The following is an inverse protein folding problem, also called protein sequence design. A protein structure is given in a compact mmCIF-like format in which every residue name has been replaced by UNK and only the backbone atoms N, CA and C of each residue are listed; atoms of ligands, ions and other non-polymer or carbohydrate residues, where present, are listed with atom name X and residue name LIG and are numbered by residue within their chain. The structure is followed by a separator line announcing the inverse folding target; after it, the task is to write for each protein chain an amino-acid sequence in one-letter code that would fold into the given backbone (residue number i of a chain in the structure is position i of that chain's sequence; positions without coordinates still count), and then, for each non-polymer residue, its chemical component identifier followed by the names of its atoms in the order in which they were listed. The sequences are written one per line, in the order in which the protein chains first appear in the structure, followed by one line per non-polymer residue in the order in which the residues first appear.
data_IF_400098204122
#
_entry.id   IF_400098204122
#
_cell.length_a   1.000
_cell.length_b   1.000
_cell.length_c   1.000
_cell.angle_alpha   90.00
_cell.angle_beta   90.00
_cell.angle_gamma   90.00
#
_symmetry.space_group_name_H-M   'P 1'
#
loop_
_entity.id
_entity.type
_entity.pdbx_description
1 polymer ?
#
# COMPACT_ATOMS: atom_id res chain seq x y z
N UNK A 1 -2.51 19.47 23.40
CA UNK A 1 -2.08 19.62 21.93
C UNK A 1 -1.02 18.41 21.22
N UNK A 2 -1.36 17.38 20.66
CA UNK A 2 -0.45 16.59 20.06
C UNK A 2 0.25 16.92 18.61
N UNK A 3 1.52 16.32 18.81
CA UNK A 3 2.47 17.19 17.65
C UNK A 3 2.94 15.64 17.26
N UNK A 4 2.88 15.52 15.78
CA UNK A 4 4.06 14.51 14.67
C UNK A 4 5.46 15.22 14.68
N UNK A 5 6.43 14.77 14.99
CA UNK A 5 8.03 15.05 14.94
C UNK A 5 8.33 13.82 14.65
N UNK A 6 9.35 13.66 13.21
CA UNK A 6 9.78 12.91 12.76
C UNK A 6 9.45 11.36 13.03
N UNK A 7 8.20 11.35 12.81
CA UNK A 7 7.49 9.54 12.79
C UNK A 7 7.27 9.09 14.26
N UNK A 8 7.34 10.29 15.28
CA UNK A 8 6.58 10.42 16.50
C UNK A 8 5.81 11.15 17.26
N UNK A 9 4.58 10.63 17.72
CA UNK A 9 3.57 11.30 18.32
C UNK A 9 3.90 12.12 19.39
N UNK A 10 4.03 13.15 19.70
CA UNK A 10 4.95 13.57 21.45
C UNK A 10 2.87 14.52 21.98
N UNK A 11 2.82 14.04 22.82
CA UNK A 11 1.96 14.39 23.48
C UNK A 11 2.15 15.70 24.02
N UNK A 12 1.98 16.73 24.13
CA UNK A 12 1.82 17.89 25.48
C UNK A 12 1.74 17.72 26.47
N UNK A 13 0.77 17.07 27.20
CA UNK A 13 0.59 16.50 28.40
C UNK A 13 0.35 15.04 28.48
N UNK A 14 0.26 14.72 29.37
CA UNK A 14 -0.20 13.42 29.85
C UNK A 14 -1.70 12.81 29.86
N UNK A 15 -1.44 11.61 29.23
CA UNK A 15 -2.82 10.80 28.54
C UNK A 15 -3.31 9.64 29.34
N UNK A 16 -4.14 9.45 29.69
CA UNK A 16 -4.85 8.34 30.71
C UNK A 16 -5.12 7.56 29.76
N UNK A 17 -5.00 6.40 29.93
CA UNK A 17 -4.91 4.89 29.31
C UNK A 17 -6.81 4.82 28.78
N UNK A 18 -6.86 4.91 27.47
CA UNK A 18 -7.70 4.77 26.88
C UNK A 18 -8.20 5.94 26.51
N UNK A 19 -7.82 6.36 26.75
CA UNK A 19 -8.17 8.29 26.35
C UNK A 19 -8.09 7.85 24.31
N UNK A 20 -8.68 8.51 23.67
CA UNK A 20 -9.10 8.95 22.11
C UNK A 20 -7.54 9.88 21.87
N UNK A 21 -6.58 9.43 21.68
CA UNK A 21 -5.45 10.23 21.32
C UNK A 21 -5.80 11.32 19.66
N UNK A 22 -6.48 10.14 18.88
CA UNK A 22 -6.70 10.65 17.48
C UNK A 22 -7.96 10.03 16.71
N UNK A 23 -8.41 11.03 16.37
CA UNK A 23 -9.59 10.46 15.28
C UNK A 23 -9.60 11.02 13.65
N UNK A 24 -8.87 10.00 12.73
CA UNK A 24 -8.84 10.23 11.51
C UNK A 24 -9.96 9.56 10.23
N UNK A 25 -10.68 10.85 10.08
CA UNK A 25 -11.94 10.92 9.29
C UNK A 25 -11.33 9.86 8.00
N UNK A 26 -12.64 9.20 7.63
CA UNK A 26 -11.84 8.37 5.94
C UNK A 26 -11.41 8.85 4.82
N UNK A 27 -11.73 10.20 5.13
CA UNK A 27 -10.90 11.20 3.81
C UNK A 27 -9.44 11.30 4.06
N UNK A 28 -9.33 11.02 4.93
CA UNK A 28 -8.09 11.36 5.47
C UNK A 28 -6.96 10.07 5.22
N UNK A 29 -7.69 8.78 4.65
CA UNK A 29 -7.09 7.57 4.24
C UNK A 29 -6.93 7.81 2.98
N UNK A 30 -5.32 7.17 2.38
CA UNK A 30 -5.35 6.84 1.12
C UNK A 30 -6.03 5.31 0.94
N UNK A 31 -6.55 4.74 0.38
CA UNK A 31 -7.27 3.46 0.27
C UNK A 31 -7.55 3.13 -1.61
N UNK A 32 -7.63 2.01 -1.85
CA UNK A 32 -7.81 1.42 -3.74
C UNK A 32 -9.16 2.06 -3.93
N UNK A 33 -10.17 1.82 -2.89
CA UNK A 33 -11.57 2.38 -2.72
C UNK A 33 -11.88 4.02 -2.75
N UNK A 34 -10.53 4.59 -2.69
CA UNK A 34 -10.93 6.10 -2.96
C UNK A 34 -11.57 6.59 -3.81
N UNK A 35 -12.79 7.60 -3.95
CA UNK A 35 -13.44 7.66 -5.15
C UNK A 35 -12.63 8.47 -6.11
N UNK A 36 -11.68 9.26 -5.99
CA UNK A 36 -10.87 9.63 -6.58
C UNK A 36 -9.79 9.16 -7.59
N UNK A 37 -9.55 7.64 -7.20
CA UNK A 37 -8.75 6.92 -7.77
C UNK A 37 -9.68 5.80 -8.60
N UNK A 38 -11.04 5.94 -7.97
CA UNK A 38 -11.90 4.50 -8.09
C UNK A 38 -12.09 4.05 -9.85
N UNK A 39 -12.01 5.31 -10.60
CA UNK A 39 -12.36 5.07 -12.13
C UNK A 39 -10.66 3.64 -13.10
N UNK A 40 -9.60 4.40 -12.35
CA UNK A 40 -8.59 3.99 -12.66
C UNK A 40 -8.14 3.23 -12.05
N UNK A 41 -8.53 2.55 -10.83
CA UNK A 41 -7.97 1.19 -10.04
C UNK A 41 -9.30 0.57 -10.66
N UNK A 42 -10.60 0.88 -11.11
CA UNK A 42 -11.90 -0.37 -11.38
C UNK A 42 -11.25 -0.39 -13.04
N UNK A 43 -10.38 0.19 -13.90
CA UNK A 43 -10.12 -0.12 -14.82
C UNK A 43 -9.01 -1.36 -14.82
N UNK A 44 -8.06 -1.40 -13.90
CA UNK A 44 -7.23 -2.00 -13.29
C UNK A 44 -7.80 -3.81 -12.94
N UNK A 45 -8.89 -3.34 -11.80
CA UNK A 45 -9.31 -4.75 -11.58
C UNK A 45 -10.19 -5.39 -12.75
N UNK A 46 -10.32 -5.06 -13.75
CA UNK A 46 -11.86 -5.37 -15.00
C UNK A 46 -10.24 -5.85 -15.73
N UNK A 47 -9.89 -4.95 -16.57
CA UNK A 47 -9.19 -5.09 -17.27
C UNK A 47 -7.75 -6.27 -16.91
N UNK A 48 -7.31 -6.47 -15.94
CA UNK A 48 -6.17 -7.31 -15.36
C UNK A 48 -6.59 -7.52 -13.87
N UNK A 49 -7.67 -8.85 -13.72
CA UNK A 49 -8.23 -9.14 -12.68
C UNK A 49 -7.01 -10.05 -11.75
N UNK A 50 -5.63 -10.66 -12.38
CA UNK A 50 -4.56 -11.40 -11.47
C UNK A 50 -3.79 -10.17 -10.84
N UNK A 51 -4.08 -9.14 -11.03
CA UNK A 51 -3.50 -7.83 -10.64
C UNK A 51 -4.16 -7.51 -9.23
N UNK A 52 -5.66 -7.38 -9.09
CA UNK A 52 -6.75 -7.35 -8.11
C UNK A 52 -6.00 -8.15 -7.00
N UNK A 53 -5.31 -7.32 -6.26
CA UNK A 53 -4.77 -7.99 -4.58
C UNK A 53 -4.49 -6.31 -4.44
N UNK A 54 -4.85 -6.22 -3.01
CA UNK A 54 -4.86 -5.07 -1.85
C UNK A 54 -3.16 -4.72 -2.24
N UNK A 55 -2.32 -4.96 -1.42
CA UNK A 55 -0.93 -4.45 -1.79
C UNK A 55 -0.85 -4.02 -2.72
N UNK A 56 -0.91 -4.58 -3.94
CA UNK A 56 -0.40 -3.85 -5.73
C UNK A 56 -1.59 -3.13 -5.92
N UNK A 57 -3.21 -2.66 -5.27
CA UNK A 57 -4.35 -1.57 -6.12
C UNK A 57 -4.24 -0.55 -4.96
N UNK A 58 -3.36 -0.72 -3.72
CA UNK A 58 -2.45 0.30 -2.62
C UNK A 58 -1.66 0.85 -3.24
N UNK A 59 -1.10 0.51 -3.84
CA UNK A 59 0.64 0.84 -4.46
C UNK A 59 0.39 1.72 -5.72
N UNK A 60 -0.48 1.20 -6.15
CA UNK A 60 -1.45 2.07 -7.55
C UNK A 60 -2.30 3.23 -6.61
N UNK A 61 -2.91 3.09 -6.04
CA UNK A 61 -3.89 4.05 -5.89
C UNK A 61 -2.67 5.20 -5.09
N UNK A 62 -1.24 4.84 -4.03
CA UNK A 62 -0.10 5.78 -3.94
C UNK A 62 0.47 6.65 -4.96
N UNK A 63 -0.15 5.89 -6.17
CA UNK A 63 1.26 6.60 -7.39
C UNK A 63 0.13 7.51 -7.72
N UNK A 64 -1.21 7.31 -8.04
CA UNK A 64 -2.15 8.25 -9.01
C UNK A 64 -2.17 9.73 -7.39
N UNK A 65 -2.01 9.37 -6.23
CA UNK A 65 -2.43 10.59 -5.29
C UNK A 65 -0.52 11.39 -5.20
N UNK A 66 0.58 10.70 -5.74
CA UNK A 66 1.59 11.40 -5.79
C UNK A 66 1.86 12.22 -7.36
N UNK A 67 1.31 11.63 -8.35
CA UNK A 67 1.34 12.57 -9.28
C UNK A 67 0.61 13.84 -9.39
N UNK A 68 -0.43 13.47 -8.90
CA UNK A 68 -1.69 14.17 -8.49
C UNK A 68 -0.77 15.70 -7.57
N UNK A 69 0.21 15.06 -6.96
CA UNK A 69 0.16 15.56 -5.66
C UNK A 69 1.33 16.84 -6.24
N UNK A 70 1.99 16.13 -7.12
CA UNK A 70 2.97 16.79 -8.28
C UNK A 70 2.58 17.73 -9.15
N UNK A 71 1.52 17.68 -9.40
CA UNK A 71 0.74 18.55 -10.40
C UNK A 71 0.31 20.00 -9.76
N UNK A 72 0.44 19.60 -8.24
CA UNK A 72 -0.05 20.97 -7.59
C UNK A 72 0.42 21.47 -6.60
N UNK A 73 2.19 21.40 -7.25
CA UNK A 73 2.81 22.16 -6.36
C UNK A 73 3.28 23.85 -6.31
N UNK A 74 2.39 24.38 -6.44
CA UNK A 74 2.53 26.06 -6.07
C UNK A 74 1.13 26.49 -5.24
N UNK A 75 1.22 26.20 -4.11
CA UNK A 75 0.86 26.66 -2.85
C UNK A 75 1.46 27.64 -2.24
N UNK A 76 1.21 29.18 -1.67
CA UNK A 76 2.51 30.24 -1.11
C UNK A 76 1.83 29.85 0.45
N UNK A 77 2.57 30.00 1.39
CA UNK A 77 2.86 29.92 2.81
C UNK A 77 1.87 29.95 3.17
N UNK A 78 1.00 29.53 4.34
CA UNK A 78 -0.40 29.28 4.39
C UNK A 78 -1.08 28.81 3.57
N UNK A 79 -1.25 28.44 2.89
CA UNK A 79 -1.97 26.95 1.98
C UNK A 79 -2.37 25.52 2.97
N UNK A 80 -3.14 24.68 1.85
CA UNK A 80 -3.36 23.66 2.86
C UNK A 80 -1.94 22.30 2.95
N UNK A 81 -2.67 22.03 4.00
CA UNK A 81 -1.13 20.88 4.37
C UNK A 81 -0.72 20.29 3.30
N UNK A 82 0.07 19.53 2.92
CA UNK A 82 1.00 19.08 1.84
C UNK A 82 0.38 17.81 2.07
N UNK A 83 -0.27 17.35 0.60
CA UNK A 83 -0.70 16.01 0.79
C UNK A 83 -0.07 14.83 1.52
N UNK A 84 -1.33 13.80 1.77
CA UNK A 84 -0.20 12.91 2.63
C UNK A 84 0.67 12.10 2.01
N UNK A 85 0.46 11.66 0.46
CA UNK A 85 1.80 10.61 -0.01
C UNK A 85 3.37 11.82 0.18
N UNK A 86 3.10 12.89 0.67
CA UNK A 86 4.45 13.73 0.98
C UNK A 86 4.81 13.44 2.61
N UNK A 87 4.05 12.60 3.30
CA UNK A 87 4.05 12.40 5.10
C UNK A 87 4.92 11.33 4.91
N UNK A 88 4.48 10.42 3.96
CA UNK A 88 5.04 9.33 3.56
C UNK A 88 6.41 8.43 3.81
N UNK A 89 7.32 7.80 4.01
CA UNK A 89 8.07 7.09 4.44
C UNK A 89 8.78 7.76 3.14
N UNK A 90 10.31 8.55 2.91
CA UNK A 90 11.18 8.34 1.59
C UNK A 90 11.96 6.83 1.49
N UNK A 91 12.26 6.98 -0.16
CA UNK A 91 12.98 5.77 -0.36
C UNK A 91 14.20 5.49 0.89
N UNK A 92 15.35 6.43 1.33
CA UNK A 92 16.23 6.08 2.28
C UNK A 92 15.90 5.78 3.74
N UNK A 93 14.09 6.70 3.80
CA UNK A 93 13.96 5.85 5.64
C UNK A 93 13.30 4.11 5.46
N UNK A 94 13.15 3.98 3.80
CA UNK A 94 12.70 2.20 3.29
C UNK A 94 13.81 1.33 2.90
N UNK A 95 15.31 2.20 2.71
CA UNK A 95 16.11 1.43 2.41
C UNK A 95 16.54 -0.45 3.14
N UNK A 96 16.04 -0.50 4.57
CA UNK A 96 16.52 -1.50 4.96
C UNK A 96 15.25 -2.55 4.73
N UNK A 97 14.26 -2.47 4.01
CA UNK A 97 13.72 -3.43 3.34
C UNK A 97 14.19 -4.41 2.45
N UNK A 98 13.80 -5.58 2.42
CA UNK A 98 14.74 -6.43 1.51
C UNK A 98 14.66 -5.69 -0.28
N UNK A 99 13.53 -5.16 -0.29
CA UNK A 99 13.22 -4.70 -1.92
C UNK A 99 14.00 -3.57 -1.97
N UNK A 100 14.63 -3.03 -1.41
CA UNK A 100 15.22 -1.30 -0.97
C UNK A 100 16.78 -1.81 -0.96
N UNK A 101 17.07 -3.29 -0.49
CA UNK A 101 18.54 -3.14 0.05
C UNK A 101 19.81 -2.72 -1.52
N UNK A 102 20.89 -2.38 -1.30
CA UNK A 102 21.63 -2.12 -2.14
C UNK A 102 22.11 -3.77 -2.61
N UNK A 103 23.08 -3.94 -3.64
CA UNK A 103 23.19 -5.03 -4.35
C UNK A 103 24.86 -5.24 -3.37
N UNK A 104 25.41 -4.12 -2.77
CA UNK A 104 26.20 -4.37 -1.58
C UNK A 104 25.54 -5.23 -0.59
N UNK A 105 24.16 -4.75 0.30
CA UNK A 105 23.79 -5.35 1.42
C UNK A 105 23.11 -6.36 1.14
N UNK A 106 22.79 -6.76 -0.08
CA UNK A 106 22.07 -8.21 -0.35
C UNK A 106 23.28 -8.91 -0.49
N UNK A 107 24.49 -8.78 -1.49
CA UNK A 107 25.55 -9.27 -0.96
C UNK A 107 26.13 -9.91 0.26
N UNK A 108 25.96 -9.12 1.34
CA UNK A 108 26.27 -9.83 2.74
C UNK A 108 24.98 -10.85 2.79
N UNK A 109 24.00 -10.77 2.51
CA UNK A 109 23.15 -11.82 3.24
C UNK A 109 23.43 -13.42 2.45
N UNK A 110 24.38 -13.45 1.58
CA UNK A 110 24.45 -14.84 0.67
C UNK A 110 24.80 -16.29 1.10
N UNK A 111 23.69 -16.63 0.79
CA UNK A 111 23.94 -18.53 1.63
C UNK A 111 23.10 -18.10 2.87
N UNK A 112 22.22 -17.31 2.99
CA UNK A 112 21.08 -17.00 4.34
C UNK A 112 20.19 -16.99 4.01
N UNK A 113 18.59 -17.63 4.40
CA UNK A 113 17.73 -17.82 3.87
C UNK A 113 17.01 -16.46 3.11
N UNK A 114 17.21 -14.92 4.00
CA UNK A 114 16.65 -14.07 3.90
C UNK A 114 17.27 -13.10 2.88
N UNK A 115 18.54 -13.92 2.01
CA UNK A 115 19.24 -13.75 0.71
C UNK A 115 18.21 -14.31 -0.13
N UNK A 116 17.53 -15.33 -0.38
CA UNK A 116 16.28 -15.69 -0.93
C UNK A 116 15.28 -15.30 -0.93
N UNK A 117 14.79 -14.81 -0.31
CA UNK A 117 13.63 -13.99 0.07
C UNK A 117 13.67 -12.59 -0.72
N UNK A 118 14.38 -12.15 -0.25
CA UNK A 118 14.92 -10.57 -0.65
C UNK A 118 15.12 -10.65 -2.54
N UNK A 119 15.44 -11.59 -2.98
CA UNK A 119 16.07 -11.88 -4.44
C UNK A 119 14.55 -11.98 -5.00
N UNK A 120 13.87 -12.90 -4.19
CA UNK A 120 12.22 -13.08 -4.95
C UNK A 120 11.23 -12.21 -4.53
N UNK A 121 11.39 -11.50 -3.95
CA UNK A 121 10.38 -10.28 -3.87
C UNK A 121 11.33 -9.48 -4.55
N UNK A 122 12.04 -8.57 -4.70
CA UNK A 122 12.90 -8.41 -6.03
C UNK A 122 12.08 -8.65 -7.39
N UNK A 123 12.72 -9.81 -8.06
CA UNK A 123 11.82 -10.66 -8.84
C UNK A 123 10.51 -10.15 -9.23
N UNK A 124 9.55 -10.27 -8.02
CA UNK A 124 8.22 -10.38 -7.96
C UNK A 124 8.22 -8.25 -8.41
N UNK A 125 8.57 -7.57 -7.75
CA UNK A 125 9.07 -6.07 -8.05
C UNK A 125 8.91 -5.99 -9.08
N UNK A 126 10.23 -6.70 -9.56
CA UNK A 126 10.43 -6.10 -11.53
C UNK A 126 9.39 -6.69 -12.11
N UNK A 127 8.42 -8.02 -11.62
CA UNK A 127 7.76 -9.07 -13.03
C UNK A 127 6.09 -7.86 -12.53
N UNK A 128 5.73 -7.50 -11.65
CA UNK A 128 4.51 -6.80 -11.32
C UNK A 128 4.56 -5.32 -11.44
N UNK A 129 6.04 -4.58 -12.17
CA UNK A 129 6.41 -3.11 -12.86
C UNK A 129 6.02 -3.30 -14.13
N UNK A 130 6.60 -4.80 -14.53
CA UNK A 130 6.48 -5.01 -16.34
C UNK A 130 4.92 -5.18 -16.11
N UNK A 131 3.70 -5.37 -15.67
CA UNK A 131 2.57 -5.75 -15.43
C UNK A 131 2.05 -4.20 -15.67
N UNK A 132 2.61 -2.85 -14.72
CA UNK A 132 2.03 -1.64 -14.30
C UNK A 132 2.88 -1.46 -15.74
N UNK A 133 3.80 -1.25 -16.90
CA UNK A 133 3.66 -0.49 -17.85
C UNK A 133 3.31 -0.86 -19.17
N UNK A 134 2.38 -2.57 -18.74
CA UNK A 134 1.50 -2.95 -19.57
C UNK A 134 0.03 -2.07 -19.57
N UNK A 135 -0.21 -2.07 -18.06
CA UNK A 135 -1.39 -1.22 -17.77
C UNK A 135 -1.41 0.53 -18.34
N UNK A 136 -0.03 1.02 -18.01
CA UNK A 136 0.03 2.40 -18.90
C UNK A 136 -0.32 2.44 -20.34
N UNK A 137 0.18 1.64 -20.91
CA UNK A 137 -0.21 1.99 -22.62
C UNK A 137 -1.40 1.15 -23.43
N UNK A 138 -1.99 0.92 -22.12
CA UNK A 138 -3.39 0.59 -22.40
C UNK A 138 -4.57 1.86 -22.60
N UNK A 139 -5.16 1.82 -23.67
CA UNK A 139 -6.34 2.94 -23.81
C UNK A 139 -7.10 3.01 -22.66
N UNK A 140 -7.39 4.35 -22.27
CA UNK A 140 -8.36 4.46 -20.66
C UNK A 140 -6.82 3.96 -19.30
N UNK A 141 -6.24 3.77 -19.40
CA UNK A 141 -5.46 4.16 -18.34
C UNK A 141 -5.37 4.78 -17.36
N UNK A 142 -5.01 4.90 -16.26
CA UNK A 142 -4.71 5.90 -15.10
C UNK A 142 -3.67 6.36 -15.32
N UNK A 143 -2.35 5.54 -15.78
CA UNK A 143 -1.42 6.53 -16.16
C UNK A 143 -1.06 7.24 -17.31
N UNK A 144 -1.99 7.51 -17.91
CA UNK A 144 -1.90 8.06 -19.36
C UNK A 144 -0.97 8.00 -20.31
N UNK A 145 -0.32 6.61 -20.55
CA UNK A 145 0.79 6.43 -21.53
C UNK A 145 2.20 6.32 -20.77
N UNK A 146 2.30 7.07 -19.62
CA UNK A 146 3.82 7.00 -18.99
C UNK A 146 3.38 6.26 -17.78
N UNK A 147 4.41 4.80 -17.79
CA UNK A 147 4.69 4.57 -16.71
C UNK A 147 5.72 4.99 -15.53
N UNK A 148 5.46 4.60 -14.35
CA UNK A 148 6.45 4.99 -12.94
C UNK A 148 7.49 4.70 -13.97
N UNK A 149 8.82 5.07 -13.25
CA UNK A 149 9.86 4.47 -13.39
C UNK A 149 9.45 3.08 -11.60
N UNK A 150 10.70 2.24 -12.33
CA UNK A 150 10.97 1.26 -11.20
C UNK A 150 11.30 1.69 -9.58
N UNK A 151 12.27 2.65 -9.74
CA UNK A 151 12.51 2.85 -8.52
C UNK A 151 10.97 3.34 -7.45
N UNK A 152 10.23 4.38 -8.57
CA UNK A 152 8.59 4.57 -7.40
C UNK A 152 8.00 3.68 -7.35
N UNK A 153 7.66 2.88 -8.36
CA UNK A 153 6.99 1.84 -8.09
C UNK A 153 7.41 0.52 -7.42
N UNK A 154 8.66 0.28 -6.85
CA UNK A 154 9.21 -0.02 -5.76
C UNK A 154 9.27 0.47 -4.32
N UNK A 155 9.40 1.91 -4.12
CA UNK A 155 8.98 2.81 -3.56
C UNK A 155 7.28 2.11 -2.93
N UNK A 156 6.67 2.66 -3.51
CA UNK A 156 4.66 2.75 -4.05
C UNK A 156 4.60 1.32 -3.52
N UNK A 157 5.21 0.11 -3.50
CA UNK A 157 5.38 -1.54 -2.79
C UNK A 157 5.30 -1.60 -1.66
N UNK A 158 6.87 -1.06 -0.83
CA UNK A 158 7.45 -0.78 -0.05
C UNK A 158 6.32 0.00 1.26
N UNK A 159 6.03 0.88 0.40
CA UNK A 159 4.84 1.89 1.40
C UNK A 159 3.74 0.78 1.77
N UNK A 160 3.35 0.68 0.65
CA UNK A 160 2.16 -0.20 0.73
C UNK A 160 2.15 -1.48 1.91
N UNK A 161 3.19 -2.25 1.80
CA UNK A 161 3.97 -3.46 2.54
C UNK A 161 3.83 -2.85 4.23
N UNK A 162 4.78 -1.90 4.28
CA UNK A 162 5.06 -1.19 5.60
C UNK A 162 4.12 -0.52 6.60
N UNK A 163 2.97 0.29 5.43
CA UNK A 163 1.94 1.11 6.29
C UNK A 163 0.84 0.76 5.99
N UNK A 164 0.74 0.03 5.07
CA UNK A 164 -0.89 -0.70 5.00
C UNK A 164 -1.75 -1.04 6.69
N UNK A 165 -3.16 -0.78 6.73
CA UNK A 165 -3.69 -1.09 7.78
C UNK A 165 -4.77 -1.97 7.35
N UNK A 166 -4.97 -3.24 7.55
CA UNK A 166 -5.99 -3.98 7.30
C UNK A 166 -7.63 -3.43 8.09
N UNK A 167 -8.02 -3.13 7.88
CA UNK A 167 -9.20 -2.63 8.75
C UNK A 167 -10.16 -3.80 8.30
N UNK A 168 -10.49 -4.41 10.14
CA UNK A 168 -11.90 -5.96 10.08
C UNK A 168 -13.09 -4.87 9.30
N UNK A 169 -13.23 -6.06 8.60
CA UNK A 169 -14.74 -6.16 8.16
C UNK A 169 -16.09 -5.64 8.90
N UNK A 170 -16.39 -4.06 8.72
CA UNK A 170 -17.92 -3.96 9.32
C UNK A 170 -18.53 -4.97 9.45
N UNK A 171 -19.96 -5.04 10.05
CA UNK A 171 -20.63 -6.22 10.57
C UNK A 171 -21.56 -6.21 9.17
N UNK A 172 -21.86 -5.30 8.68
CA UNK A 172 -22.79 -5.14 7.01
C UNK A 172 -22.01 -4.97 6.44
N UNK A 173 -20.79 -5.35 5.86
CA UNK A 173 -19.87 -5.24 4.99
C UNK A 173 -19.70 -6.92 4.76
N UNK A 174 -20.06 -7.70 5.81
CA UNK A 174 -19.67 -9.19 5.63
C UNK A 174 -20.77 -9.68 5.07
N UNK A 175 -22.18 -8.98 5.27
CA UNK A 175 -23.46 -9.72 5.32
C UNK A 175 -23.53 -9.43 3.51
N UNK A 176 -22.40 -8.50 2.59
CA UNK A 176 -22.72 -8.15 1.32
C UNK A 176 -21.57 -9.41 0.83
N UNK A 177 -20.48 -9.37 1.15
CA UNK A 177 -18.94 -9.97 0.70
C UNK A 177 -19.79 -11.86 0.82
N UNK A 178 -20.69 -11.98 1.83
CA UNK A 178 -21.57 -13.19 1.90
C UNK A 178 -22.19 -13.72 1.20
N UNK A 179 -23.24 -12.49 0.31
CA UNK A 179 -24.08 -12.69 -0.76
C UNK A 179 -23.55 -12.48 -2.07
N UNK A 180 -22.27 -11.79 -2.60
CA UNK A 180 -21.42 -11.55 -3.29
C UNK A 180 -20.90 -12.96 -3.69
N UNK A 181 -20.63 -13.77 -2.40
CA UNK A 181 -19.48 -15.09 -2.81
C UNK A 181 -20.64 -16.28 -3.22
N UNK A 182 -22.18 -16.23 -3.01
CA UNK A 182 -22.72 -16.80 -3.31
C UNK A 182 -23.54 -16.40 -4.37
N UNK A 183 -22.99 -15.26 -5.06
CA UNK A 183 -23.36 -15.41 -6.17
C UNK A 183 -21.92 -15.71 -7.72
N UNK A 184 -20.80 -15.55 -6.89
CA UNK A 184 -19.50 -15.80 -7.52
C UNK A 184 -19.10 -16.98 -7.27
N UNK A 185 -19.44 -18.23 -7.57
CA UNK A 185 -18.95 -19.75 -7.00
C UNK A 185 -17.14 -19.48 -7.38
N UNK A 186 -16.60 -19.48 -6.30
CA UNK A 186 -15.11 -19.11 -6.53
C UNK A 186 -14.42 -19.16 -5.26
N UNK A 187 -13.51 -19.71 -4.49
CA UNK A 187 -13.31 -19.29 -3.08
C UNK A 187 -11.99 -18.04 -2.98
N UNK A 188 -12.25 -16.89 -2.43
CA UNK A 188 -11.58 -16.07 -1.58
C UNK A 188 -11.05 -16.61 -0.28
N UNK A 189 -10.83 -17.40 0.21
CA UNK A 189 -10.33 -17.85 1.83
C UNK A 189 -8.75 -17.36 1.67
N UNK A 190 -8.65 -15.98 1.90
CA UNK A 190 -7.88 -15.59 2.70
C UNK A 190 -7.48 -15.62 4.00
N UNK A 191 -6.51 -16.29 4.72
CA UNK A 191 -6.66 -16.28 6.28
C UNK A 191 -5.65 -15.48 6.71
N UNK A 192 -6.73 -15.38 7.29
CA UNK A 192 -5.83 -13.65 8.55
C UNK A 192 -4.69 -14.47 9.03
N UNK A 193 -3.35 -13.25 9.00
CA UNK A 193 -2.40 -13.63 9.96
C UNK A 193 -3.06 -14.73 10.69
N UNK A 194 -3.68 -14.06 11.82
CA UNK A 194 -4.15 -14.76 12.71
C UNK A 194 -4.47 -16.20 12.79
N UNK A 195 -5.50 -16.71 11.24
CA UNK A 195 -5.55 -17.97 11.05
C UNK A 195 -4.30 -18.97 10.86
N UNK A 196 -3.70 -18.39 9.82
CA UNK A 196 -2.53 -18.95 10.01
C UNK A 196 -1.75 -19.29 11.21
N UNK A 197 -1.69 -18.85 11.91
CA UNK A 197 -0.63 -18.95 13.27
C UNK A 197 -1.56 -19.90 14.10
N UNK A 198 -2.95 -19.77 13.76
CA UNK A 198 -3.85 -20.79 15.19
C UNK A 198 -3.89 -22.15 13.97
N UNK A 199 -3.23 -21.88 12.54
CA UNK A 199 -3.33 -23.87 12.34
C UNK A 199 -2.26 -24.24 12.31
N UNK A 200 -1.31 -23.44 12.89
CA UNK A 200 0.02 -24.01 13.51
C UNK A 200 0.15 -24.73 14.40
N UNK A 201 -0.93 -24.32 15.53
CA UNK A 201 -1.12 -24.91 16.21
C UNK A 201 -1.57 -25.92 17.22
N UNK A 202 -2.72 -26.20 16.08
CA UNK A 202 -3.77 -27.74 16.28
C UNK A 202 -2.93 -28.96 15.22
N UNK A 203 -1.95 -28.75 15.45
CA UNK A 203 -0.62 -30.01 14.95
C UNK A 203 0.44 -30.65 15.25
N UNK A 204 0.02 -30.44 16.44
CA UNK A 204 0.40 -31.01 17.87
C UNK A 204 -0.47 -31.77 18.52
#
# INVERSE_FOLDING_TARGET
MTTLRRGRLLTAQPVEAGAPLLVLPPSALITSEHPRHAAGLAFVAREFPELDTPPFMLALALLLEDARASATAAAPAGGPPPPLVRQLPTEEELSHLPVMLSAARLAELRGTDAHGLAESLRSEVEETHRHVRRIARRRGSPFNGTAPALPRWRWALSVAWRCAVTRPPLAGERRRESRAALRGGGRAQWATAEELQSQRHTRL
#
